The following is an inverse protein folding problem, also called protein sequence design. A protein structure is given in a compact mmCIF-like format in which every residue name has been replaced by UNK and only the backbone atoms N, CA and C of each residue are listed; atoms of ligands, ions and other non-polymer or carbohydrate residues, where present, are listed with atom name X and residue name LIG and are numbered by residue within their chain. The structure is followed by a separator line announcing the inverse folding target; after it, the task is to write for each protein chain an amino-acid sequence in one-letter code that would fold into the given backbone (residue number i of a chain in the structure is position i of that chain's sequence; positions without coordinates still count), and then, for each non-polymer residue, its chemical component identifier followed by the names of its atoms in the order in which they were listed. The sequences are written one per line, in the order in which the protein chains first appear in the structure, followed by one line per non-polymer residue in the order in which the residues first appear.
data_IF_018493593899
#
_entry.id   IF_018493593899
#
_cell.length_a   1.000
_cell.length_b   1.000
_cell.length_c   1.000
_cell.angle_alpha   90.00
_cell.angle_beta   90.00
_cell.angle_gamma   90.00
#
_symmetry.space_group_name_H-M   'P 1'
#
loop_
_entity.id
_entity.type
_entity.pdbx_description
1 polymer ?
#
# COMPACT_ATOMS: atom_id res chain seq x y z
N UNK A 1 12.06 -1.27 33.00
CA UNK A 1 12.57 0.52 32.29
C UNK A 1 13.41 0.02 31.32
N UNK A 2 14.64 0.10 31.87
CA UNK A 2 16.10 0.64 30.93
C UNK A 2 15.89 -0.73 29.92
N UNK A 3 15.61 -1.76 30.28
CA UNK A 3 15.04 -3.24 28.89
C UNK A 3 14.34 -2.83 27.95
N UNK A 4 13.12 -1.58 28.29
CA UNK A 4 12.16 -1.77 27.30
C UNK A 4 12.61 -0.77 26.46
N UNK A 5 13.30 0.30 27.08
CA UNK A 5 14.36 2.12 26.02
C UNK A 5 14.95 1.04 24.94
N UNK A 6 15.33 0.01 25.58
CA UNK A 6 16.86 -0.45 24.53
C UNK A 6 16.17 -1.17 23.07
N UNK A 7 15.04 -2.06 23.53
CA UNK A 7 14.08 -2.62 22.55
C UNK A 7 13.72 -1.80 21.78
N UNK A 8 13.05 -0.17 21.68
CA UNK A 8 12.07 0.86 20.96
C UNK A 8 13.45 1.18 20.47
N UNK A 9 14.74 1.18 20.61
CA UNK A 9 15.50 2.30 19.96
C UNK A 9 16.21 1.36 18.48
N UNK A 10 15.38 0.41 18.17
CA UNK A 10 15.62 -0.13 17.05
C UNK A 10 14.82 -0.38 16.06
N UNK A 11 13.65 0.11 16.22
CA UNK A 11 12.47 0.77 15.24
C UNK A 11 12.35 1.69 14.25
N UNK A 12 12.81 1.63 13.35
CA UNK A 12 12.63 3.38 12.36
C UNK A 12 10.74 3.45 12.71
N UNK A 13 10.32 4.21 13.51
CA UNK A 13 9.15 4.95 13.99
C UNK A 13 9.23 6.37 13.20
N UNK A 14 10.15 6.75 12.43
CA UNK A 14 9.79 8.06 11.92
C UNK A 14 8.96 8.01 11.09
N UNK A 15 8.47 7.50 10.02
CA UNK A 15 7.30 6.92 9.09
C UNK A 15 6.09 7.39 10.12
N UNK A 16 5.93 6.91 11.02
CA UNK A 16 4.66 6.74 11.79
C UNK A 16 4.43 7.92 12.84
N UNK A 17 5.74 8.34 13.52
CA UNK A 17 5.91 10.17 13.90
C UNK A 17 5.08 11.19 13.22
N UNK A 18 4.85 10.85 11.66
CA UNK A 18 5.02 12.00 10.90
C UNK A 18 3.22 11.86 10.87
N UNK A 19 2.45 10.72 11.27
CA UNK A 19 0.70 10.20 11.41
C UNK A 19 0.48 10.57 12.92
N UNK A 20 1.23 10.50 14.18
CA UNK A 20 0.51 10.31 14.97
C UNK A 20 -0.45 11.23 15.69
N UNK A 21 -0.48 12.58 15.45
CA UNK A 21 -1.37 12.96 15.85
C UNK A 21 -2.70 13.52 14.69
N UNK A 22 -2.81 13.11 13.52
CA UNK A 22 -3.40 13.19 12.63
C UNK A 22 -4.09 11.83 12.09
N UNK A 23 -3.23 11.22 12.21
CA UNK A 23 -3.89 9.41 11.89
C UNK A 23 -3.84 9.86 10.24
N UNK A 24 -4.15 8.41 9.91
CA UNK A 24 -4.29 8.23 7.92
C UNK A 24 -5.58 7.61 8.05
N UNK A 25 -5.87 7.99 6.37
CA UNK A 25 -7.16 7.53 6.00
C UNK A 25 -7.05 6.00 6.20
N UNK A 26 -8.47 5.66 6.11
CA UNK A 26 -8.99 4.03 6.40
C UNK A 26 -8.85 3.58 4.59
N UNK A 27 -9.09 2.22 4.78
CA UNK A 27 -9.21 1.86 3.30
C UNK A 27 -10.63 2.38 3.06
N UNK A 28 -11.50 2.08 3.87
CA UNK A 28 -13.08 2.26 3.93
C UNK A 28 -13.43 3.84 3.18
N UNK A 29 -12.58 4.57 3.70
CA UNK A 29 -12.55 6.30 3.45
C UNK A 29 -12.11 6.44 2.66
N UNK A 30 -10.58 5.34 2.28
CA UNK A 30 -10.45 5.91 0.36
C UNK A 30 -10.98 5.16 -0.67
N UNK A 31 -11.77 3.88 0.02
CA UNK A 31 -12.73 3.32 -0.93
C UNK A 31 -14.30 4.52 -1.41
N UNK A 32 -14.60 5.05 -0.46
CA UNK A 32 -15.74 5.51 -0.42
C UNK A 32 -15.25 7.36 -1.02
N UNK A 33 -14.01 7.71 -0.94
CA UNK A 33 -13.78 8.82 -1.91
C UNK A 33 -12.93 8.58 -2.74
N UNK A 34 -12.94 7.48 -3.65
CA UNK A 34 -12.16 6.67 -4.97
C UNK A 34 -13.37 7.00 -5.81
N UNK A 35 -14.45 7.34 -5.43
CA UNK A 35 -15.74 7.44 -6.51
C UNK A 35 -15.97 8.74 -7.37
N UNK A 36 -15.88 9.83 -6.40
CA UNK A 36 -15.92 11.35 -6.86
C UNK A 36 -14.24 11.70 -7.54
N UNK A 37 -13.11 11.23 -7.29
CA UNK A 37 -12.46 11.40 -7.89
C UNK A 37 -12.09 10.41 -8.96
N UNK A 38 -12.42 9.08 -9.58
CA UNK A 38 -12.97 8.61 -10.41
C UNK A 38 -14.00 9.53 -11.76
N UNK A 39 -14.61 9.83 -11.15
CA UNK A 39 -15.57 10.81 -11.71
C UNK A 39 -15.26 12.01 -12.50
N UNK A 40 -13.46 12.81 -11.60
CA UNK A 40 -12.67 13.79 -11.83
C UNK A 40 -11.74 13.49 -12.90
N UNK A 41 -11.42 12.03 -12.58
CA UNK A 41 -10.64 11.94 -13.74
C UNK A 41 -10.62 11.91 -14.94
N UNK A 42 -11.57 11.08 -15.30
CA UNK A 42 -12.90 10.99 -16.06
C UNK A 42 -13.00 12.73 -17.07
N UNK A 43 -13.38 13.12 -16.22
CA UNK A 43 -13.80 14.43 -16.76
C UNK A 43 -12.99 15.49 -17.48
N UNK A 44 -11.88 14.99 -16.47
CA UNK A 44 -10.72 16.04 -17.18
C UNK A 44 -10.07 15.18 -18.10
N UNK A 45 -9.74 14.27 -18.80
CA UNK A 45 -9.71 13.11 -19.23
C UNK A 45 -10.48 13.56 -21.03
N UNK A 46 -12.27 13.89 -20.64
CA UNK A 46 -13.03 13.58 -21.56
C UNK A 46 -12.50 15.58 -22.08
N UNK A 47 -12.26 16.72 -21.24
CA UNK A 47 -11.94 17.98 -21.66
C UNK A 47 -11.12 17.99 -22.89
N UNK A 48 -11.57 18.20 -24.55
CA UNK A 48 -10.29 18.80 -25.31
C UNK A 48 -9.94 20.20 -24.62
N UNK A 49 -8.47 20.44 -25.32
CA UNK A 49 -7.36 20.92 -24.35
C UNK A 49 -7.80 22.42 -25.09
N UNK A 50 -8.67 22.68 -26.07
CA UNK A 50 -8.90 24.07 -26.22
C UNK A 50 -10.22 24.37 -26.10
N UNK A 51 -11.16 23.66 -25.35
CA UNK A 51 -12.89 23.74 -25.08
C UNK A 51 -13.13 24.87 -24.69
N UNK A 52 -13.89 25.45 -25.38
CA UNK A 52 -14.03 27.13 -24.82
C UNK A 52 -14.97 27.00 -23.51
N UNK A 53 -15.53 28.36 -22.77
CA UNK A 53 -16.43 27.95 -21.05
C UNK A 53 -17.64 27.22 -22.06
N UNK A 54 -18.22 28.06 -23.11
CA UNK A 54 -19.72 26.96 -24.05
C UNK A 54 -19.89 25.97 -23.89
N UNK A 55 -18.13 25.16 -24.83
CA UNK A 55 -18.26 23.72 -24.65
C UNK A 55 -18.11 22.93 -23.74
N UNK A 56 -17.49 23.20 -22.52
CA UNK A 56 -17.54 22.64 -21.26
C UNK A 56 -19.33 22.62 -20.49
N UNK A 57 -19.73 23.63 -20.37
CA UNK A 57 -21.29 24.04 -20.21
C UNK A 57 -21.78 22.63 -20.92
N UNK A 58 -22.04 22.46 -22.10
CA UNK A 58 -22.85 21.48 -23.16
C UNK A 58 -22.41 19.95 -22.20
N UNK A 59 -20.79 20.29 -22.60
CA UNK A 59 -20.22 18.56 -21.94
C UNK A 59 -21.02 18.42 -20.63
N UNK A 60 -21.09 19.29 -19.64
CA UNK A 60 -21.36 19.12 -18.52
C UNK A 60 -23.04 17.98 -18.64
N UNK A 61 -23.85 19.05 -19.49
CA UNK A 61 -25.41 18.18 -19.49
C UNK A 61 -24.85 16.89 -20.13
N UNK A 62 -24.18 16.34 -21.20
CA UNK A 62 -24.55 14.96 -21.83
C UNK A 62 -24.05 14.25 -20.94
N UNK A 63 -23.22 14.72 -19.68
CA UNK A 63 -22.33 13.20 -18.94
C UNK A 63 -23.13 12.73 -17.99
N UNK A 64 -24.48 12.36 -18.31
CA UNK A 64 -25.25 11.78 -17.39
C UNK A 64 -25.86 10.24 -17.93
N UNK A 65 -25.12 9.55 -19.12
CA UNK A 65 -24.98 7.88 -18.89
C UNK A 65 -23.70 7.83 -19.31
N UNK A 66 -22.83 7.03 -18.75
CA UNK A 66 -21.37 6.74 -19.07
C UNK A 66 -22.16 5.31 -19.02
N UNK A 67 -21.79 5.17 -20.29
CA UNK A 67 -21.99 3.13 -19.77
C UNK A 67 -20.29 2.61 -19.68
N UNK A 68 -20.31 2.32 -18.72
CA UNK A 68 -19.01 1.32 -18.28
C UNK A 68 -18.66 0.18 -18.03
N UNK A 69 -17.89 0.03 -19.60
CA UNK A 69 -17.24 -1.27 -20.02
C UNK A 69 -16.82 -2.01 -18.66
N UNK A 70 -17.34 -3.10 -18.53
CA UNK A 70 -17.03 -4.05 -17.29
C UNK A 70 -15.72 -4.91 -17.30
N UNK A 71 -15.23 -5.11 -18.50
CA UNK A 71 -13.77 -5.86 -19.10
C UNK A 71 -13.05 -5.19 -19.48
N UNK A 72 -11.52 -4.55 -18.47
CA UNK A 72 -10.58 -4.18 -18.79
C UNK A 72 -9.48 -5.05 -19.38
N UNK A 73 -8.64 -5.35 -20.38
CA UNK A 73 -7.27 -6.12 -20.30
C UNK A 73 -6.50 -5.69 -19.66
N UNK A 74 -5.52 -5.62 -19.00
CA UNK A 74 -4.07 -5.55 -18.26
C UNK A 74 -3.37 -4.72 -19.44
N UNK A 75 -3.50 -4.54 -20.60
CA UNK A 75 -3.11 -3.80 -21.97
C UNK A 75 -3.62 -2.26 -22.02
N UNK A 76 -4.80 -2.28 -21.33
CA UNK A 76 -5.94 -1.14 -22.16
C UNK A 76 -5.41 -0.05 -21.03
N UNK A 77 -4.96 1.09 -21.82
CA UNK A 77 -4.58 2.33 -21.44
C UNK A 77 -5.37 3.58 -21.18
N UNK A 78 -6.67 2.73 -21.10
CA UNK A 78 -7.82 4.06 -21.39
C UNK A 78 -7.97 4.47 -19.77
N UNK A 79 -7.94 5.71 -19.72
CA UNK A 79 -8.51 6.03 -17.96
C UNK A 79 -9.56 5.49 -17.58
N UNK A 80 -10.66 4.68 -18.05
CA UNK A 80 -11.68 4.29 -17.55
C UNK A 80 -11.30 2.35 -16.84
N UNK A 81 -9.96 2.01 -18.25
CA UNK A 81 -9.61 0.89 -17.66
C UNK A 81 -8.07 1.09 -16.39
N UNK A 82 -7.65 2.29 -16.38
CA UNK A 82 -6.50 2.47 -15.52
C UNK A 82 -7.40 2.36 -14.22
N UNK A 83 -8.58 3.12 -14.19
CA UNK A 83 -9.62 3.45 -12.68
C UNK A 83 -10.17 2.44 -12.40
N UNK A 84 -10.44 1.49 -13.50
CA UNK A 84 -11.31 -0.42 -12.83
C UNK A 84 -10.11 -1.10 -12.51
N UNK A 85 -8.75 -0.93 -12.71
CA UNK A 85 -7.40 -1.64 -12.11
C UNK A 85 -7.42 -0.84 -10.34
N UNK A 86 -7.74 0.29 -10.55
CA UNK A 86 -7.48 0.94 -9.31
C UNK A 86 -7.88 0.52 -8.35
N UNK A 87 -9.07 0.82 -8.87
CA UNK A 87 -10.81 0.43 -7.94
C UNK A 87 -10.82 -1.32 -7.56
N UNK A 88 -10.01 -2.20 -8.58
CA UNK A 88 -9.76 -3.34 -8.32
C UNK A 88 -7.97 -3.88 -7.07
N UNK A 89 -7.61 -2.56 -7.28
CA UNK A 89 -6.41 -3.10 -6.39
C UNK A 89 -6.93 -2.16 -5.19
N UNK A 90 -7.27 -1.41 -4.53
CA UNK A 90 -8.17 -0.63 -3.91
C UNK A 90 -8.91 -1.67 -2.75
N UNK A 91 -9.73 -2.40 -3.92
CA UNK A 91 -10.83 -3.68 -3.06
C UNK A 91 -9.94 -4.89 -2.57
N UNK A 92 -8.53 -4.80 -3.10
CA UNK A 92 -7.61 -6.21 -2.63
C UNK A 92 -6.81 -5.49 -1.72
N UNK A 93 -6.80 -4.10 -1.21
CA UNK A 93 -5.89 -3.60 -0.23
C UNK A 93 -4.63 -3.57 -1.00
N UNK A 94 -4.26 -3.22 -2.03
CA UNK A 94 -3.11 -2.98 -2.72
C UNK A 94 -2.50 -2.24 -3.04
N UNK A 95 -2.25 -1.02 -2.17
CA UNK A 95 -2.31 0.49 -2.12
C UNK A 95 -0.99 0.38 -3.00
N UNK A 96 0.13 -0.12 -3.41
CA UNK A 96 0.88 0.44 -3.58
C UNK A 96 0.97 0.45 -5.17
N UNK A 97 -0.14 -1.08 -5.18
CA UNK A 97 -0.76 -1.21 -7.19
C UNK A 97 -1.66 0.23 -7.65
N UNK A 98 -2.45 0.43 -6.32
CA UNK A 98 -3.43 1.72 -6.58
C UNK A 98 -2.34 2.95 -7.53
N UNK A 99 -1.24 3.12 -6.67
CA UNK A 99 -0.47 4.15 -6.78
C UNK A 99 0.59 4.16 -8.37
N UNK A 100 0.57 2.59 -8.78
CA UNK A 100 1.54 2.38 -9.66
C UNK A 100 0.25 2.76 -10.79
N UNK A 101 -1.00 2.18 -10.68
CA UNK A 101 -1.80 2.22 -11.64
C UNK A 101 -1.87 4.01 -12.14
N UNK A 102 -2.53 4.67 -11.60
CA UNK A 102 -2.45 6.01 -11.00
C UNK A 102 -1.08 6.78 -11.78
N UNK A 103 -0.35 6.22 -11.94
CA UNK A 103 0.90 6.87 -12.78
C UNK A 103 1.04 6.81 -14.30
N UNK A 104 0.01 5.66 -14.77
CA UNK A 104 -0.18 5.70 -16.17
C UNK A 104 -0.97 6.79 -16.52
N UNK A 105 -2.08 7.52 -15.86
CA UNK A 105 -2.77 8.35 -16.30
C UNK A 105 -2.01 9.71 -16.82
N UNK A 106 -2.99 10.02 -17.74
CA UNK A 106 -2.01 11.20 -18.36
C UNK A 106 -2.24 12.52 -17.28
N UNK A 107 -0.83 13.42 -17.67
CA UNK A 107 -0.90 14.21 -16.57
C UNK A 107 -2.38 15.30 -16.15
N UNK A 108 -3.14 15.96 -17.40
CA UNK A 108 -4.29 16.21 -16.70
C UNK A 108 -5.12 15.36 -15.77
N UNK A 109 -5.30 14.19 -16.28
CA UNK A 109 -6.26 13.45 -15.93
C UNK A 109 -5.94 13.02 -14.39
N UNK A 110 -4.49 13.04 -14.09
CA UNK A 110 -3.88 12.66 -13.09
C UNK A 110 -4.42 13.78 -11.60
N UNK A 111 -4.15 15.51 -12.20
CA UNK A 111 -4.74 16.46 -11.09
C UNK A 111 -5.62 16.29 -10.22
N UNK A 112 -6.71 16.07 -10.61
CA UNK A 112 -7.73 15.56 -9.88
C UNK A 112 -7.29 14.77 -8.72
N UNK A 113 -6.94 13.80 -8.75
CA UNK A 113 -6.57 12.59 -8.01
C UNK A 113 -5.24 13.06 -6.86
N UNK A 114 -4.85 13.96 -6.98
CA UNK A 114 -3.52 14.28 -6.37
C UNK A 114 -3.45 14.33 -4.45
N UNK A 115 -4.35 14.89 -4.26
CA UNK A 115 -4.64 15.22 -2.71
C UNK A 115 -5.52 13.71 -2.51
N UNK A 116 -6.13 12.87 -2.99
CA UNK A 116 -6.66 11.38 -2.54
C UNK A 116 -5.17 10.79 -2.65
N UNK A 117 -4.26 10.53 -3.93
CA UNK A 117 -3.19 9.95 -3.97
C UNK A 117 -2.74 9.92 -2.73
N UNK A 118 -2.33 11.70 -2.61
CA UNK A 118 -1.31 11.27 -1.19
C UNK A 118 -1.78 11.11 -0.10
N UNK A 119 -3.66 10.70 0.42
CA UNK A 119 -3.77 9.80 0.88
C UNK A 119 -3.46 8.43 1.11
N UNK A 120 -3.80 7.91 -0.11
CA UNK A 120 -2.88 6.87 -0.58
C UNK A 120 -1.61 6.38 0.27
N UNK A 121 -0.88 7.15 -0.28
CA UNK A 121 0.76 7.05 -0.23
C UNK A 121 0.90 7.15 1.17
N UNK A 122 0.41 8.16 2.28
CA UNK A 122 0.32 8.08 3.09
C UNK A 122 -0.44 6.86 4.23
N UNK A 123 -1.27 6.27 3.81
CA UNK A 123 -2.10 5.20 4.49
C UNK A 123 -0.88 3.75 4.01
N UNK A 124 -0.45 3.70 2.76
CA UNK A 124 0.67 2.49 2.22
C UNK A 124 2.09 2.77 3.11
N UNK A 125 2.79 3.95 3.49
CA UNK A 125 3.92 4.27 4.37
C UNK A 125 3.76 3.63 5.63
N UNK A 126 2.51 3.73 6.35
CA UNK A 126 2.12 3.67 7.88
C UNK A 126 2.41 1.80 7.97
N UNK A 127 1.36 1.05 6.58
CA UNK A 127 1.10 -0.37 6.53
C UNK A 127 2.19 -1.02 6.60
N UNK A 128 3.34 -0.09 5.51
CA UNK A 128 5.07 -0.77 5.31
C UNK A 128 5.57 -0.62 6.47
N UNK A 129 5.62 0.77 7.26
CA UNK A 129 6.15 1.07 8.35
C UNK A 129 5.77 -0.06 9.30
N UNK A 130 4.52 -0.57 10.00
CA UNK A 130 3.76 -1.39 10.87
C UNK A 130 4.63 -3.01 10.30
N UNK A 131 4.36 -3.38 9.27
CA UNK A 131 4.83 -4.16 8.68
C UNK A 131 6.78 -4.56 8.97
N UNK A 132 7.49 -3.54 8.71
CA UNK A 132 8.69 -3.40 9.19
C UNK A 132 9.22 -3.74 10.42
N UNK A 133 7.74 -3.18 11.54
CA UNK A 133 8.35 -3.64 13.00
C UNK A 133 7.52 -4.88 13.40
N UNK A 134 6.77 -5.25 13.15
CA UNK A 134 6.16 -6.64 12.81
C UNK A 134 7.11 -7.72 12.49
N UNK A 135 7.81 -7.31 11.32
CA UNK A 135 8.94 -8.33 10.72
C UNK A 135 10.13 -8.57 11.77
N UNK A 136 10.74 -7.73 12.40
CA UNK A 136 11.90 -7.36 13.50
C UNK A 136 11.41 -7.77 14.66
N UNK A 137 10.16 -7.87 14.98
CA UNK A 137 9.57 -8.82 16.42
C UNK A 137 9.68 -9.59 15.98
N UNK A 138 9.46 -10.03 14.95
CA UNK A 138 9.13 -11.01 14.87
C UNK A 138 10.69 -12.42 15.27
N UNK A 139 11.66 -11.55 14.07
CA UNK A 139 13.38 -12.17 14.45
C UNK A 139 13.67 -11.73 15.32
N UNK A 140 13.47 -10.99 16.28
CA UNK A 140 14.11 -10.66 17.72
C UNK A 140 13.21 -11.81 18.46
N UNK A 141 12.54 -12.30 18.89
CA UNK A 141 11.74 -13.47 19.69
C UNK A 141 12.36 -14.81 19.05
N UNK A 142 12.62 -14.91 17.83
CA UNK A 142 12.88 -15.91 17.37
C UNK A 142 14.51 -16.20 17.32
N UNK A 143 15.47 -15.30 17.49
CA UNK A 143 16.42 -15.21 18.14
C UNK A 143 16.42 -15.24 19.59
N UNK A 144 15.68 -14.72 20.31
CA UNK A 144 15.49 -15.08 21.77
C UNK A 144 15.25 -16.39 22.16
N UNK A 145 14.70 -17.03 21.20
CA UNK A 145 14.25 -18.60 21.43
C UNK A 145 15.23 -19.48 21.38
N UNK A 146 15.81 -19.09 19.96
CA UNK A 146 17.30 -20.06 19.97
C UNK A 146 18.31 -19.54 20.81
N UNK A 147 18.73 -18.45 21.64
CA UNK A 147 19.24 -18.27 22.55
C UNK A 147 19.13 -19.06 23.86
N UNK A 148 17.80 -19.40 24.20
CA UNK A 148 17.50 -19.78 25.19
C UNK A 148 17.19 -21.57 25.51
N UNK A 149 17.73 -22.22 23.97
CA UNK A 149 18.12 -23.92 24.31
C UNK A 149 19.16 -24.10 24.72
N UNK A 150 19.41 -25.07 26.08
CA UNK A 150 20.40 -25.48 26.48
C UNK A 150 20.95 -26.42 25.51
N UNK A 151 22.34 -26.12 24.96
CA UNK A 151 23.43 -27.05 24.38
C UNK A 151 23.08 -28.96 24.64
N UNK A 152 21.89 -29.55 23.88
CA UNK A 152 21.86 -30.63 24.36
C UNK A 152 23.27 -31.55 23.92
N UNK A 153 23.42 -32.20 25.59
CA UNK A 153 24.50 -32.51 25.97
C UNK A 153 24.80 -33.95 25.14
N UNK A 154 25.80 -33.61 24.40
CA UNK A 154 26.10 -35.01 23.69
C UNK A 154 26.58 -36.10 24.18
N UNK A 155 26.18 -37.37 24.65
CA UNK A 155 26.51 -38.59 25.33
C UNK A 155 27.88 -38.81 25.17
N UNK A 156 28.63 -38.52 25.82
CA UNK A 156 30.37 -38.85 26.17
C UNK A 156 30.56 -40.77 25.66
N UNK A 157 31.04 -40.17 24.54
CA UNK A 157 31.45 -42.10 23.98
C UNK A 157 32.13 -42.47 25.30
N UNK A 158 31.72 -43.96 25.50
CA UNK A 158 32.47 -44.80 26.41
C UNK A 158 33.69 -45.48 26.15
N UNK A 159 34.77 -45.48 26.63
CA UNK A 159 35.96 -45.79 26.28
C UNK A 159 35.78 -47.32 25.90
N UNK A 160 36.45 -47.52 24.47
CA UNK A 160 36.24 -48.71 23.73
C UNK A 160 37.67 -49.71 24.83
N UNK A 161 36.94 -50.63 25.73
CA UNK A 161 37.40 -51.95 26.28
C UNK A 161 38.60 -52.64 25.32
N UNK A 162 39.87 -52.88 26.02
CA UNK A 162 40.80 -53.90 24.56
C UNK A 162 40.11 -55.08 25.23
N UNK A 163 40.16 -56.56 24.43
CA UNK A 163 40.42 -57.61 24.87
C UNK A 163 41.92 -57.81 24.66
N UNK A 164 42.21 -58.27 26.57
CA UNK A 164 43.44 -58.85 26.37
C UNK A 164 43.41 -60.51 26.21
N UNK A 165 44.22 -60.94 25.07
CA UNK A 165 44.73 -62.32 24.57
C UNK A 165 43.96 -63.18 23.75
#
# INVERSE_FOLDING_TARGET
LRRLDAFTADFDLAALDRYKDTGVATIADLARDFRPVANAILDAESEPADASVVDRLLAGAKSVVRVRKVSHTADDKSAEAIIGRMEQALKDNRLTDVITEAKQLPPRAIQPAQDWLGKVDARASVDRALAAVDGQLKTSLAGASAAGQPAAAQPAAAPAEKPSK
#
